data_IF_167498668267
#
_entry.id   IF_167498668267
#
_cell.length_a   1.000
_cell.length_b   1.000
_cell.length_c   1.000
_cell.angle_alpha   90.00
_cell.angle_beta   90.00
_cell.angle_gamma   90.00
#
_symmetry.space_group_name_H-M   'P 1'
#
loop_
_entity.id
_entity.type
_entity.pdbx_description
1 polymer ?
#
# COMPACT_ATOMS: atom_id res chain seq x y z
N UNK A 1 19.79 18.24 -2.24
CA UNK A 1 18.81 17.15 -2.90
C UNK A 1 18.71 15.84 -1.84
N UNK A 2 17.26 15.43 -1.71
CA UNK A 2 17.04 14.11 -1.08
C UNK A 2 17.98 12.96 -2.55
N UNK A 3 18.62 11.58 -1.85
CA UNK A 3 19.10 10.76 -2.25
C UNK A 3 18.06 10.34 -3.19
N UNK A 4 17.04 10.15 -3.12
CA UNK A 4 15.70 9.52 -4.00
C UNK A 4 15.02 10.67 -4.27
N UNK A 5 15.65 11.18 -5.50
CA UNK A 5 14.31 12.08 -6.02
C UNK A 5 13.21 11.96 -6.80
N UNK A 6 12.76 10.73 -6.68
CA UNK A 6 12.07 10.11 -7.75
C UNK A 6 11.12 9.11 -6.51
N UNK A 7 11.36 8.40 -5.44
CA UNK A 7 10.53 7.54 -4.71
C UNK A 7 9.33 8.41 -4.30
N UNK A 8 9.35 9.59 -3.86
CA UNK A 8 8.14 10.05 -3.59
C UNK A 8 7.62 10.94 -4.71
N UNK A 9 8.20 10.82 -5.85
CA UNK A 9 7.46 12.06 -6.85
C UNK A 9 5.74 10.94 -7.26
N UNK A 10 5.35 11.72 -7.50
CA UNK A 10 3.88 11.00 -8.31
C UNK A 10 4.12 10.56 -9.23
N UNK A 11 3.12 9.53 -9.93
CA UNK A 11 2.99 9.06 -11.04
C UNK A 11 1.48 8.86 -12.03
N UNK A 12 1.70 9.39 -12.86
CA UNK A 12 0.58 9.40 -13.63
C UNK A 12 0.47 8.22 -14.51
N UNK A 13 -0.64 7.33 -14.08
CA UNK A 13 -0.85 5.84 -15.11
C UNK A 13 -1.92 6.44 -15.82
N UNK A 14 -2.43 7.75 -16.31
CA UNK A 14 -3.28 8.01 -17.26
C UNK A 14 -4.84 8.35 -17.18
N UNK A 15 -5.46 7.47 -16.22
CA UNK A 15 -6.17 7.39 -15.62
C UNK A 15 -6.83 7.46 -14.05
N UNK A 16 -5.69 7.59 -13.48
CA UNK A 16 -5.23 8.03 -12.21
C UNK A 16 -4.01 8.84 -11.71
N UNK A 17 -3.55 9.01 -10.63
CA UNK A 17 -2.40 9.76 -10.30
C UNK A 17 -1.61 9.14 -8.90
N UNK A 18 -0.93 7.98 -8.50
CA UNK A 18 -0.49 7.69 -7.55
C UNK A 18 0.01 8.76 -6.71
N UNK A 19 0.25 8.82 -5.39
CA UNK A 19 1.19 9.88 -5.06
C UNK A 19 2.41 10.06 -4.73
N UNK A 20 3.11 8.77 -4.67
CA UNK A 20 4.25 8.17 -4.74
C UNK A 20 4.59 6.81 -5.44
N UNK A 21 5.71 6.57 -5.40
CA UNK A 21 6.25 4.88 -6.31
C UNK A 21 6.57 4.20 -5.30
N UNK A 22 5.87 4.45 -4.07
CA UNK A 22 6.05 3.14 -3.04
C UNK A 22 4.43 2.11 -3.37
N UNK A 23 5.31 1.25 -3.34
CA UNK A 23 4.49 -0.41 -3.66
C UNK A 23 4.23 -1.20 -2.12
N UNK A 24 3.33 -1.67 -1.75
CA UNK A 24 3.29 -2.61 -0.55
C UNK A 24 3.09 -3.74 -1.66
N UNK A 25 3.74 -4.93 -1.75
CA UNK A 25 3.93 -5.85 -2.84
C UNK A 25 2.70 -7.00 -2.14
N UNK A 26 1.91 -8.27 -3.01
CA UNK A 26 1.36 -9.24 -2.84
C UNK A 26 1.74 -9.76 -1.52
N UNK A 27 1.00 -10.58 -0.42
CA UNK A 27 1.50 -10.95 0.96
C UNK A 27 0.27 -11.62 1.48
N UNK A 28 0.16 -12.92 1.18
CA UNK A 28 -0.81 -14.27 2.18
C UNK A 28 -0.35 -13.57 3.45
N UNK A 29 -1.27 -13.29 4.10
CA UNK A 29 -0.85 -12.79 5.63
C UNK A 29 -1.49 -13.38 6.60
N UNK A 30 -2.17 -14.52 5.82
CA UNK A 30 -3.21 -15.89 6.71
C UNK A 30 -4.07 -15.26 7.71
N UNK A 31 -4.67 -13.95 7.22
CA UNK A 31 -5.77 -13.64 8.29
C UNK A 31 -6.73 -13.91 7.76
N UNK A 32 -7.06 -14.37 6.11
CA UNK A 32 -8.48 -14.71 5.54
C UNK A 32 -9.25 -15.64 6.20
N UNK A 33 -8.85 -16.81 6.97
CA UNK A 33 -8.97 -17.61 7.15
C UNK A 33 -9.22 -17.58 9.31
N UNK A 34 -8.84 -16.23 9.68
CA UNK A 34 -8.60 -16.08 11.30
C UNK A 34 -9.81 -15.53 12.08
N UNK A 35 -9.96 -15.84 12.99
CA UNK A 35 -10.98 -15.52 13.62
C UNK A 35 -10.95 -13.67 13.38
N UNK A 36 -12.18 -12.68 12.74
CA UNK A 36 -12.41 -11.71 12.79
C UNK A 36 -11.40 -11.02 11.77
N UNK A 37 -10.89 -12.19 10.47
CA UNK A 37 -9.99 -11.97 9.50
C UNK A 37 -9.90 -10.65 8.83
N UNK A 38 -11.22 -10.15 8.26
CA UNK A 38 -11.23 -9.02 7.29
C UNK A 38 -11.35 -7.76 8.48
N UNK A 39 -11.68 -7.98 9.60
CA UNK A 39 -11.41 -6.62 10.31
C UNK A 39 -9.56 -6.18 10.61
N UNK A 40 -9.17 -7.38 10.96
CA UNK A 40 -7.56 -7.65 11.17
C UNK A 40 -7.09 -7.18 10.13
N UNK A 41 -7.04 -7.61 8.91
CA UNK A 41 -6.82 -7.27 7.73
C UNK A 41 -7.26 -5.51 6.94
N UNK A 42 -8.26 -4.84 7.20
CA UNK A 42 -8.75 -3.62 7.16
C UNK A 42 -8.03 -2.82 7.97
N UNK A 43 -7.65 -3.23 9.46
CA UNK A 43 -6.47 -2.63 10.22
C UNK A 43 -5.04 -2.81 9.69
N UNK A 44 -4.68 -3.49 8.73
CA UNK A 44 -3.51 -3.79 8.71
C UNK A 44 -3.13 -3.24 7.49
N UNK A 45 -4.07 -3.53 6.46
CA UNK A 45 -3.93 -2.06 5.14
C UNK A 45 -4.12 -0.75 5.79
N UNK A 46 -5.17 -0.63 6.19
CA UNK A 46 -5.77 1.18 7.27
C UNK A 46 -3.94 1.62 7.70
N UNK A 47 -3.04 0.94 8.70
CA UNK A 47 -1.86 0.81 8.89
C UNK A 47 -0.65 1.82 7.94
N UNK A 48 -0.97 0.61 6.39
CA UNK A 48 0.41 1.01 5.33
C UNK A 48 -0.33 2.12 4.71
N UNK A 49 -1.65 2.56 4.54
CA UNK A 49 -1.66 3.51 3.71
C UNK A 49 -1.68 4.84 4.96
N UNK A 50 -1.89 4.87 5.78
CA UNK A 50 -1.43 5.74 6.75
C UNK A 50 0.15 6.01 6.63
N UNK A 51 0.66 4.72 6.41
CA UNK A 51 1.90 5.27 6.54
C UNK A 51 2.62 5.92 5.17
N UNK A 52 1.63 6.26 3.62
CA UNK A 52 2.16 7.04 3.25
C UNK A 52 2.34 5.87 1.72
N UNK A 53 1.89 4.79 1.62
CA UNK A 53 2.04 3.64 0.74
C UNK A 53 0.97 4.39 -0.21
N UNK A 54 1.56 4.33 -2.03
CA UNK A 54 0.99 5.03 -2.81
C UNK A 54 0.12 3.99 -3.66
N UNK A 55 0.33 2.51 -3.53
CA UNK A 55 -0.33 1.47 -3.89
C UNK A 55 -0.26 0.08 -3.13
N UNK A 56 -0.99 -0.64 -2.89
CA UNK A 56 -1.20 -1.74 -2.56
C UNK A 56 -2.18 -3.00 -2.89
N UNK A 57 -1.18 -4.04 -3.73
CA UNK A 57 -1.70 -5.29 -4.09
C UNK A 57 -1.79 -6.28 -2.95
N UNK A 58 -3.03 -6.62 -2.67
CA UNK A 58 -3.88 -7.60 -1.50
C UNK A 58 -3.36 -9.12 -1.68
N UNK A 59 -2.82 -10.11 -1.08
CA UNK A 59 -2.28 -11.42 -1.43
C UNK A 59 -3.98 -12.30 -1.01
#
# INVERSE_FOLDING_TARGET
MTDYPHLLAPLDLGFTTLPNRVLMGSMHVGLEEAPDGFERMAAFYAERARGGVGLIVTG
#
